data_IF_387923730623
#
_entry.id   IF_387923730623
#
_cell.length_a   1.000
_cell.length_b   1.000
_cell.length_c   1.000
_cell.angle_alpha   90.00
_cell.angle_beta   90.00
_cell.angle_gamma   90.00
#
_symmetry.space_group_name_H-M   'P 1'
#
loop_
_entity.id
_entity.type
_entity.pdbx_description
1 polymer ?
#
# COMPACT_ATOMS: atom_id res chain seq x y z
N UNK A 1 -10.47 -1.22 -0.02
CA UNK A 1 -8.92 -0.73 -0.61
C UNK A 1 -9.32 -1.03 -1.56
N UNK A 2 -8.91 -0.23 -3.24
CA UNK A 2 -8.46 -0.56 -4.34
C UNK A 2 -6.92 -0.40 -4.73
N UNK A 3 -6.05 -0.72 -5.76
CA UNK A 3 -4.70 -0.56 -6.39
C UNK A 3 -4.95 1.05 -6.67
N UNK A 4 -5.55 1.30 -7.25
CA UNK A 4 -5.51 2.86 -7.32
C UNK A 4 -5.81 3.98 -6.17
N UNK A 5 -6.94 3.46 -5.00
CA UNK A 5 -6.62 3.98 -3.67
C UNK A 5 -4.64 4.49 -2.87
N UNK A 6 -4.31 3.03 -3.57
CA UNK A 6 -3.38 2.87 -2.97
C UNK A 6 -1.87 3.38 -3.70
N UNK A 7 -2.38 3.80 -4.56
CA UNK A 7 -1.68 4.77 -5.46
C UNK A 7 -1.38 6.10 -5.10
N UNK A 8 -2.85 6.61 -5.27
CA UNK A 8 -2.99 7.45 -4.82
C UNK A 8 -2.37 8.18 -3.47
N UNK A 9 -2.68 7.23 -2.48
CA UNK A 9 -2.18 7.27 -0.78
C UNK A 9 -0.34 7.79 -1.49
N UNK A 10 0.47 7.05 -2.20
CA UNK A 10 1.83 7.58 -2.05
C UNK A 10 1.78 8.45 -3.31
N UNK A 11 1.46 9.00 -4.27
CA UNK A 11 1.06 10.79 -4.91
C UNK A 11 1.08 11.33 -3.80
N UNK A 12 0.06 11.47 -3.08
CA UNK A 12 0.24 12.16 -2.14
C UNK A 12 1.28 13.09 -1.23
N UNK A 13 2.01 11.73 -1.21
CA UNK A 13 2.58 11.77 -0.08
C UNK A 13 4.25 11.17 -0.28
N UNK A 14 5.10 11.82 -1.45
CA UNK A 14 6.08 11.83 -2.35
C UNK A 14 7.33 11.70 -1.31
N UNK A 15 7.36 12.05 0.19
CA UNK A 15 8.59 11.46 1.13
C UNK A 15 8.10 10.19 1.87
N UNK A 16 7.16 9.19 1.34
CA UNK A 16 6.76 7.65 1.08
C UNK A 16 7.01 7.12 0.58
N UNK A 17 8.26 6.16 0.73
CA UNK A 17 8.54 4.77 -0.52
C UNK A 17 7.99 3.88 -0.36
N UNK A 18 7.09 3.71 -1.52
CA UNK A 18 6.65 2.59 -1.34
C UNK A 18 7.63 1.14 -1.02
N UNK A 19 8.65 1.35 -1.64
CA UNK A 19 10.34 0.30 -0.78
C UNK A 19 10.06 0.24 0.43
N UNK A 20 10.04 1.09 0.93
CA UNK A 20 10.82 1.39 2.67
C UNK A 20 8.74 1.11 3.22
N UNK A 21 8.19 1.28 2.92
CA UNK A 21 6.92 0.79 3.50
C UNK A 21 6.56 -0.90 3.10
N UNK A 22 6.68 -1.52 1.90
CA UNK A 22 6.80 -2.46 1.90
C UNK A 22 7.53 -3.07 2.70
N UNK A 23 8.68 -2.96 3.03
CA UNK A 23 9.60 -3.38 4.01
C UNK A 23 8.65 -3.61 5.10
N UNK A 24 8.38 -2.14 5.92
CA UNK A 24 7.76 -2.21 7.30
C UNK A 24 6.27 -2.56 7.30
N UNK A 25 5.57 -3.17 5.97
CA UNK A 25 4.37 -4.18 6.32
C UNK A 25 4.50 -5.38 5.88
N UNK A 26 5.90 -6.06 6.18
CA UNK A 26 6.41 -7.24 5.89
C UNK A 26 5.84 -7.85 4.72
N UNK A 27 5.98 -7.20 3.53
CA UNK A 27 6.26 -7.70 1.88
C UNK A 27 7.18 -7.30 1.37
N UNK A 28 7.51 -8.00 0.21
CA UNK A 28 8.36 -7.48 -0.19
C UNK A 28 8.39 -6.86 -1.49
N UNK A 29 9.44 -5.03 -1.50
CA UNK A 29 9.41 -4.08 -2.68
C UNK A 29 8.97 -4.57 -4.03
N UNK A 30 9.89 -5.84 -4.07
CA UNK A 30 8.87 -6.08 -5.30
C UNK A 30 7.81 -6.47 -5.94
N UNK A 31 7.33 -7.12 -4.76
CA UNK A 31 5.51 -7.16 -4.73
C UNK A 31 4.80 -6.51 -4.77
N UNK A 32 5.18 -5.20 -4.39
CA UNK A 32 4.77 -3.82 -4.19
C UNK A 32 4.48 -3.22 -5.27
N UNK A 33 5.93 -3.42 -5.77
CA UNK A 33 6.14 -2.38 -7.09
C UNK A 33 4.97 -3.36 -8.44
N UNK A 34 4.95 -4.77 -8.23
CA UNK A 34 4.17 -5.48 -9.18
C UNK A 34 2.61 -5.19 -8.93
N UNK A 35 2.29 -4.84 -7.77
CA UNK A 35 0.70 -4.65 -7.44
C UNK A 35 0.75 -3.06 -7.82
N UNK A 36 1.21 -2.00 -7.47
CA UNK A 36 1.34 -0.56 -8.15
C UNK A 36 1.51 -0.86 -9.64
N UNK A 37 1.94 -1.10 -10.39
CA UNK A 37 2.00 -1.72 -11.95
C UNK A 37 0.79 -1.96 -12.05
N UNK A 38 0.37 -3.07 -10.83
CA UNK A 38 -0.95 -3.45 -11.83
C UNK A 38 -1.08 -5.07 -12.47
N UNK A 39 0.40 -5.31 -12.33
CA UNK A 39 0.68 -6.49 -12.59
C UNK A 39 0.18 -8.04 -11.67
N UNK A 40 0.30 -7.20 -10.31
CA UNK A 40 -0.53 -8.22 -9.62
C UNK A 40 -1.81 -7.41 -8.73
N UNK A 41 -2.59 -8.59 -8.46
CA UNK A 41 -4.04 -8.18 -7.59
C UNK A 41 -3.59 -7.90 -6.19
N UNK A 42 -4.13 -6.77 -5.27
CA UNK A 42 -4.25 -6.53 -4.55
C UNK A 42 -5.07 -7.80 -3.32
N UNK A 43 -4.31 -8.92 -2.94
CA UNK A 43 -5.10 -9.85 -2.63
C UNK A 43 -5.12 -9.44 -0.98
N UNK A 44 -6.14 -9.91 -0.42
CA UNK A 44 -6.52 -9.65 1.00
C UNK A 44 -5.75 -9.79 1.78
N UNK A 45 -4.61 -10.90 2.21
CA UNK A 45 -3.35 -11.57 2.37
C UNK A 45 -2.75 -9.93 2.28
N UNK A 46 -2.24 -9.44 1.34
CA UNK A 46 -1.24 -8.10 1.35
C UNK A 46 -1.97 -6.92 2.17
N UNK A 47 -3.31 -6.78 1.92
CA UNK A 47 -4.09 -5.63 2.43
C UNK A 47 -4.19 -5.43 3.61
N UNK A 48 -4.48 -7.06 4.45
CA UNK A 48 -4.36 -6.77 6.16
C UNK A 48 -2.36 -6.70 6.87
N UNK A 49 -1.80 -6.85 5.77
CA UNK A 49 -0.61 -6.66 6.44
C UNK A 49 0.05 -5.14 6.04
N UNK A 50 -0.45 -4.49 4.81
CA UNK A 50 -0.12 -3.17 4.31
C UNK A 50 -0.85 -2.22 4.99
N UNK A 51 -2.29 -2.42 5.54
CA UNK A 51 -4.15 -1.44 6.10
C UNK A 51 -3.31 -0.83 7.62
N UNK A 52 -2.53 -1.58 8.45
CA UNK A 52 -2.11 -0.99 9.52
C UNK A 52 -1.15 -0.08 9.29
N UNK A 53 -0.23 -0.29 8.43
CA UNK A 53 0.87 0.71 8.01
C UNK A 53 0.35 1.94 7.38
N UNK A 54 -0.70 2.08 6.50
CA UNK A 54 -1.48 2.66 5.83
C UNK A 54 -2.03 3.11 7.03
N UNK A 55 -2.64 3.28 7.96
CA UNK A 55 -2.48 3.76 9.24
C UNK A 55 -1.87 4.72 9.61
N UNK A 56 -0.94 3.99 9.93
CA UNK A 56 0.03 4.83 10.87
C UNK A 56 0.41 6.11 9.77
N UNK A 57 0.31 5.78 9.02
CA UNK A 57 0.48 7.17 7.67
C UNK A 57 -0.33 8.07 7.38
N UNK A 58 -1.20 7.76 7.93
CA UNK A 58 -2.64 9.05 7.96
C UNK A 58 -4.01 8.20 6.91
N UNK A 59 -4.04 7.11 6.57
CA UNK A 59 -4.74 6.63 5.42
C UNK A 59 -6.07 6.29 6.50
N UNK A 60 -6.78 7.33 6.11
CA UNK A 60 -8.27 6.86 6.86
C UNK A 60 -9.27 6.12 5.94
N UNK A 61 -8.76 4.78 6.73
CA UNK A 61 -10.12 3.64 5.85
C UNK A 61 -11.66 4.57 5.96
N UNK A 62 -12.24 5.44 5.17
CA UNK A 62 -13.46 5.89 4.90
C UNK A 62 -14.20 4.74 5.56
N UNK A 63 -15.67 5.19 6.44
CA UNK A 63 -16.53 3.83 6.84
C UNK A 63 -17.21 4.27 5.39
N UNK A 64 -17.02 2.55 4.79
CA UNK A 64 -18.81 2.29 3.81
C UNK A 64 -20.01 2.38 4.87
#
# INVERSE_FOLDING_TARGET
MTIEQLRHFFEERPQLSAHGFAKESGISPRLMDYILNGQRSLTKKTTEKIKPILIKYGYKTEPD
#
